data_IF_064849355469
#
_entry.id   IF_064849355469
#
_cell.length_a   1.000
_cell.length_b   1.000
_cell.length_c   1.000
_cell.angle_alpha   90.00
_cell.angle_beta   90.00
_cell.angle_gamma   90.00
#
_symmetry.space_group_name_H-M   'P 1'
#
loop_
_entity.id
_entity.type
_entity.pdbx_description
1 polymer ?
#
# COMPACT_ATOMS: atom_id res chain seq x y z
N UNK A 1 18.38 9.63 6.39
CA UNK A 1 18.09 10.84 5.32
C UNK A 1 18.05 11.61 7.30
N UNK A 2 17.58 11.41 8.52
CA UNK A 2 17.63 11.86 9.66
C UNK A 2 19.15 11.79 10.11
N UNK A 3 19.99 11.14 10.15
CA UNK A 3 21.17 10.83 10.49
C UNK A 3 22.48 11.84 9.86
N UNK A 4 21.99 12.28 8.39
CA UNK A 4 22.89 13.40 7.90
C UNK A 4 22.58 14.72 8.46
N UNK A 5 21.16 14.73 8.72
CA UNK A 5 20.70 16.17 9.37
C UNK A 5 21.27 16.32 10.44
N UNK A 6 21.72 15.56 11.73
CA UNK A 6 22.86 15.65 12.50
C UNK A 6 23.95 15.97 12.52
N UNK A 7 24.23 15.35 11.78
CA UNK A 7 26.09 15.27 11.51
C UNK A 7 26.94 16.49 11.37
N UNK A 8 25.55 17.69 10.74
CA UNK A 8 26.70 19.14 10.69
C UNK A 8 26.73 19.50 12.09
N UNK A 9 26.17 19.25 13.26
CA UNK A 9 26.22 19.69 14.79
C UNK A 9 26.77 18.61 15.64
N UNK A 10 26.50 17.49 16.00
CA UNK A 10 26.40 16.67 16.88
C UNK A 10 27.64 15.17 16.88
N UNK A 11 28.13 14.86 15.56
CA UNK A 11 28.67 14.08 14.53
C UNK A 11 28.23 12.74 14.68
N UNK A 12 28.05 12.28 13.69
CA UNK A 12 27.83 11.17 13.42
C UNK A 12 27.11 10.17 14.66
N UNK A 13 27.70 9.84 15.35
CA UNK A 13 27.59 9.01 16.34
C UNK A 13 26.67 9.59 17.53
N UNK A 14 26.79 10.62 17.75
CA UNK A 14 26.19 11.20 19.05
C UNK A 14 24.39 11.48 18.06
N UNK A 15 24.43 11.73 16.94
CA UNK A 15 23.21 11.70 16.08
C UNK A 15 22.82 10.66 15.69
N UNK A 16 23.27 9.47 15.42
CA UNK A 16 22.51 7.91 15.33
C UNK A 16 22.33 7.90 17.07
N UNK A 17 22.97 7.94 18.12
CA UNK A 17 22.66 7.75 18.93
C UNK A 17 21.35 8.45 19.58
N UNK A 18 21.01 9.72 19.27
CA UNK A 18 19.70 10.00 19.48
C UNK A 18 18.50 9.54 18.70
N UNK A 19 19.10 9.29 17.32
CA UNK A 19 18.02 9.00 16.41
C UNK A 19 17.48 7.68 17.10
N UNK A 20 18.43 6.67 17.63
CA UNK A 20 17.86 5.66 17.85
C UNK A 20 17.18 5.31 19.23
N UNK A 21 17.76 6.03 20.35
CA UNK A 21 17.22 6.22 21.72
C UNK A 21 16.16 6.83 21.87
N UNK A 22 15.95 8.13 20.93
CA UNK A 22 14.69 9.37 21.52
C UNK A 22 13.80 9.00 20.86
N UNK A 23 13.61 8.67 19.57
CA UNK A 23 12.70 8.56 18.47
C UNK A 23 11.91 7.71 18.56
N UNK A 24 10.38 7.60 18.64
CA UNK A 24 9.82 6.45 18.55
C UNK A 24 9.64 5.16 17.67
N UNK A 25 10.59 6.11 16.25
CA UNK A 25 10.75 5.28 15.20
C UNK A 25 12.11 4.23 15.40
N UNK A 26 12.78 4.90 16.09
CA UNK A 26 14.58 4.05 16.46
C UNK A 26 13.97 3.06 17.87
N UNK A 27 13.15 3.10 18.75
CA UNK A 27 12.60 2.67 19.38
C UNK A 27 11.90 1.50 19.12
N UNK A 28 11.17 1.50 18.21
CA UNK A 28 10.48 0.51 17.44
C UNK A 28 11.27 -0.55 16.91
N UNK A 29 12.58 0.00 15.95
CA UNK A 29 13.55 -0.77 15.09
C UNK A 29 14.31 -1.47 16.48
N UNK A 30 14.72 -1.06 17.49
CA UNK A 30 15.48 -1.92 18.81
C UNK A 30 14.81 -2.99 19.18
N UNK A 31 13.06 -2.67 19.64
CA UNK A 31 12.11 -4.50 19.70
C UNK A 31 12.05 -4.76 18.71
N UNK A 32 12.23 -4.62 17.30
CA UNK A 32 12.19 -5.19 16.55
C UNK A 32 13.32 -6.46 16.49
N UNK A 33 15.05 -5.48 16.53
CA UNK A 33 15.90 -6.50 16.31
C UNK A 33 15.97 -7.03 17.54
N UNK A 34 15.69 -7.18 18.62
CA UNK A 34 15.15 -7.77 19.98
C UNK A 34 15.05 -9.01 19.11
N UNK A 35 13.56 -8.68 19.30
CA UNK A 35 12.86 -9.92 18.88
C UNK A 35 12.90 -10.98 17.53
N UNK A 36 13.61 -9.98 16.85
CA UNK A 36 14.22 -10.99 15.83
C UNK A 36 15.46 -12.05 16.32
N UNK A 37 16.08 -11.53 17.03
CA UNK A 37 17.16 -11.94 18.36
C UNK A 37 16.50 -13.45 18.73
N UNK A 38 15.39 -13.43 19.24
CA UNK A 38 14.73 -14.16 20.01
C UNK A 38 13.74 -15.18 19.01
N UNK A 39 13.15 -14.82 17.77
CA UNK A 39 12.51 -15.75 16.72
C UNK A 39 14.22 -16.59 16.33
N UNK A 40 15.13 -15.62 15.91
CA UNK A 40 16.58 -16.66 15.45
C UNK A 40 17.02 -17.52 16.44
N UNK A 41 16.77 -17.40 17.60
CA UNK A 41 17.17 -18.08 18.51
C UNK A 41 16.38 -19.46 18.74
N UNK A 42 14.82 -19.07 18.71
CA UNK A 42 13.82 -19.88 18.74
C UNK A 42 13.88 -20.73 17.37
N UNK A 43 14.60 -20.54 16.09
CA UNK A 43 15.21 -21.92 15.01
C UNK A 43 16.20 -22.37 15.42
N UNK A 44 16.90 -21.95 16.16
CA UNK A 44 18.09 -22.50 16.13
C UNK A 44 18.33 -23.98 17.78
N UNK A 45 17.15 -23.07 18.49
CA UNK A 45 17.22 -24.22 19.50
C UNK A 45 15.90 -25.34 19.30
N UNK A 46 15.48 -24.82 18.05
CA UNK A 46 14.01 -25.97 17.44
C UNK A 46 12.92 -25.99 18.28
N UNK A 47 12.25 -24.83 18.49
CA UNK A 47 11.73 -24.42 19.49
C UNK A 47 10.34 -24.44 18.74
N UNK A 48 8.99 -24.82 19.58
CA UNK A 48 7.73 -24.74 18.60
C UNK A 48 7.51 -23.54 17.93
N UNK A 49 7.20 -24.08 17.15
CA UNK A 49 5.86 -23.20 16.28
C UNK A 49 5.31 -22.09 16.64
N UNK A 50 4.58 -22.40 17.61
CA UNK A 50 3.87 -21.33 18.63
C UNK A 50 4.89 -20.48 19.18
N UNK A 51 5.93 -20.71 19.89
CA UNK A 51 7.01 -19.53 20.30
C UNK A 51 7.24 -18.65 19.15
N UNK A 52 7.71 -18.96 17.87
CA UNK A 52 8.35 -18.77 16.64
C UNK A 52 7.34 -17.45 16.40
N UNK A 53 5.81 -18.21 16.12
CA UNK A 53 4.78 -16.93 16.36
C UNK A 53 4.43 -15.86 16.74
N UNK A 54 5.07 -16.27 18.12
CA UNK A 54 4.75 -14.89 19.28
C UNK A 54 5.73 -14.23 19.19
N UNK A 55 7.09 -14.37 18.82
CA UNK A 55 7.80 -13.40 18.41
C UNK A 55 7.78 -12.71 16.75
N UNK A 56 6.82 -13.40 15.97
CA UNK A 56 6.62 -12.53 14.61
C UNK A 56 5.51 -11.54 15.01
N UNK A 57 4.67 -11.85 16.06
CA UNK A 57 3.23 -11.06 16.49
C UNK A 57 4.13 -9.51 17.40
N UNK A 58 4.73 -9.91 18.18
CA UNK A 58 5.40 -9.13 18.79
C UNK A 58 6.03 -7.91 18.18
N UNK A 59 6.98 -8.29 16.85
CA UNK A 59 7.72 -7.33 15.73
C UNK A 59 6.19 -7.16 15.32
N UNK A 60 5.24 -7.45 14.74
CA UNK A 60 4.01 -6.65 13.79
C UNK A 60 3.93 -5.54 15.57
N UNK A 61 3.80 -5.73 16.35
CA UNK A 61 3.35 -5.07 17.24
C UNK A 61 3.95 -3.32 17.25
N UNK A 62 5.66 -4.10 17.35
CA UNK A 62 6.91 -3.25 17.26
C UNK A 62 6.47 -2.27 16.24
N UNK A 63 6.26 -2.81 14.86
CA UNK A 63 5.96 -1.73 13.64
C UNK A 63 4.87 -1.08 13.92
N UNK A 64 3.97 -1.41 14.02
CA UNK A 64 2.53 -0.49 14.77
C UNK A 64 2.69 0.50 15.34
N UNK A 65 4.16 0.34 16.77
CA UNK A 65 4.25 1.13 17.44
C UNK A 65 4.90 2.27 17.08
N UNK A 66 5.67 1.97 16.17
CA UNK A 66 6.88 3.05 15.18
C UNK A 66 5.86 3.47 14.12
N UNK A 67 4.52 3.61 14.00
CA UNK A 67 3.91 4.40 12.84
C UNK A 67 3.33 5.67 13.24
N UNK A 68 3.10 6.25 12.55
CA UNK A 68 3.06 8.20 11.93
C UNK A 68 1.76 8.16 12.78
N UNK A 69 0.67 7.06 12.62
CA UNK A 69 -0.44 7.01 13.29
C UNK A 69 -0.27 7.02 14.77
N UNK A 70 0.60 6.16 15.72
CA UNK A 70 0.82 5.74 16.41
C UNK A 70 0.77 7.17 17.60
N UNK A 71 2.16 8.12 16.82
CA UNK A 71 2.43 9.01 17.19
C UNK A 71 1.74 10.29 17.40
N UNK A 72 0.78 10.11 16.44
CA UNK A 72 -0.60 11.29 16.73
C UNK A 72 -1.95 10.61 17.95
N UNK A 73 -2.17 9.45 17.49
CA UNK A 73 -2.93 8.73 18.46
C UNK A 73 -2.76 7.23 19.05
N UNK A 74 -1.71 6.77 19.91
CA UNK A 74 -1.08 5.84 21.29
C UNK A 74 -1.96 4.59 20.33
N UNK A 75 -2.89 4.43 21.09
CA UNK A 75 -4.08 3.45 21.25
C UNK A 75 -4.91 3.22 19.58
N UNK A 76 -4.79 4.33 19.03
CA UNK A 76 -5.99 3.84 17.67
C UNK A 76 -4.35 4.02 16.82
N UNK A 77 -3.55 4.19 16.81
CA UNK A 77 -2.48 3.88 15.91
C UNK A 77 -1.62 2.48 16.36
N UNK A 78 -1.26 1.92 17.30
CA UNK A 78 -1.17 0.76 17.97
C UNK A 78 -1.88 -0.51 16.96
N UNK A 79 -3.27 -0.85 17.34
CA UNK A 79 -4.28 -1.37 17.46
C UNK A 79 -4.53 -1.35 15.77
N UNK A 80 -4.84 -0.24 15.03
CA UNK A 80 -5.32 -0.07 13.51
C UNK A 80 -4.34 -0.22 12.84
N UNK A 81 -2.70 -0.03 13.05
CA UNK A 81 -1.71 -0.32 12.52
C UNK A 81 -1.23 -1.71 12.25
N UNK A 82 -1.40 -2.27 13.59
CA UNK A 82 -1.14 -3.15 13.63
C UNK A 82 -2.09 -4.62 13.42
N UNK A 83 -3.46 -4.01 13.58
CA UNK A 83 -3.83 -5.74 12.88
C UNK A 83 -4.13 -5.06 11.11
N UNK A 84 -3.68 -3.72 10.48
CA UNK A 84 -3.73 -3.96 9.16
C UNK A 84 -2.78 -4.48 8.65
N UNK A 85 -1.82 -4.36 9.30
CA UNK A 85 0.12 -5.47 8.79
C UNK A 85 -0.32 -7.08 8.87
N UNK A 86 -1.19 -6.69 10.57
CA UNK A 86 -1.40 -8.45 10.44
C UNK A 86 -2.31 -9.17 9.33
N UNK A 87 -3.31 -8.49 9.19
CA UNK A 87 -4.38 -8.86 7.93
C UNK A 87 -3.70 -9.17 6.62
N UNK A 88 -2.96 -8.18 6.16
CA UNK A 88 -2.21 -8.27 5.18
C UNK A 88 -0.98 -9.39 4.76
N UNK A 89 -0.71 -9.53 5.73
CA UNK A 89 0.38 -10.70 6.44
C UNK A 89 -0.27 -11.76 6.41
N UNK A 90 -1.23 -12.21 6.76
CA UNK A 90 -2.14 -13.34 6.51
C UNK A 90 -2.67 -13.83 5.28
N UNK A 91 -3.44 -12.63 4.36
CA UNK A 91 -4.10 -12.75 3.15
C UNK A 91 -2.89 -13.19 2.49
N UNK A 92 -1.77 -11.79 2.09
CA UNK A 92 -0.83 -11.80 1.16
C UNK A 92 0.46 -12.64 1.46
N UNK A 93 1.22 -13.12 2.24
CA UNK A 93 1.99 -14.21 2.47
C UNK A 93 1.41 -15.64 1.88
N UNK A 94 -0.15 -15.93 2.41
CA UNK A 94 -0.43 -17.41 1.96
C UNK A 94 -0.77 -17.03 0.95
N UNK A 95 -1.18 -16.41 -0.54
CA UNK A 95 -0.82 -15.89 -1.54
C UNK A 95 0.37 -16.16 -2.52
N UNK A 96 1.42 -15.66 -1.65
CA UNK A 96 3.04 -15.35 -1.73
C UNK A 96 3.03 -17.28 -2.16
N UNK A 97 3.14 -17.38 -0.91
CA UNK A 97 3.50 -18.55 -0.72
C UNK A 97 3.08 -19.92 -1.79
N UNK A 98 1.57 -20.05 -2.25
CA UNK A 98 0.66 -20.97 -3.00
C UNK A 98 0.87 -19.80 -4.26
N UNK A 99 1.00 -19.13 -4.82
CA UNK A 99 1.49 -18.33 -6.39
C UNK A 99 2.77 -18.92 -6.33
N UNK A 100 4.25 -18.76 -5.55
CA UNK A 100 5.02 -19.21 -5.88
C UNK A 100 5.83 -20.68 -5.91
N UNK A 101 5.49 -20.76 -4.43
CA UNK A 101 6.04 -22.49 -4.35
C UNK A 101 4.94 -23.54 -4.23
N UNK A 102 4.01 -23.67 -5.35
CA UNK A 102 3.16 -24.55 -5.16
C UNK A 102 3.64 -25.75 -6.39
N UNK A 103 3.95 -26.53 -5.87
CA UNK A 103 4.23 -27.38 -7.38
C UNK A 103 3.29 -27.98 -8.42
N UNK A 104 2.03 -27.96 -8.12
CA UNK A 104 0.75 -28.80 -9.27
C UNK A 104 -0.38 -27.72 -8.52
N UNK A 105 -1.60 -28.50 -9.43
CA UNK A 105 -2.77 -27.91 -9.10
C UNK A 105 -3.54 -28.37 -8.27
N UNK A 106 -3.48 -29.87 -8.07
CA UNK A 106 -3.94 -30.74 -6.79
C UNK A 106 -4.49 -30.05 -5.78
N UNK A 107 -5.54 -29.97 -5.57
CA UNK A 107 -6.41 -29.53 -4.30
C UNK A 107 -6.74 -27.88 -4.33
N UNK A 108 -6.71 -27.68 -5.43
CA UNK A 108 -7.06 -26.51 -5.84
C UNK A 108 -8.47 -25.62 -5.43
N UNK A 109 -9.47 -26.65 -5.27
CA UNK A 109 -11.15 -26.35 -4.68
C UNK A 109 -10.67 -26.77 -3.55
N UNK A 110 -10.32 -27.61 -2.32
CA UNK A 110 -9.88 -27.38 -1.42
C UNK A 110 -9.17 -26.67 -0.65
N UNK A 111 -8.35 -26.08 -1.17
CA UNK A 111 -7.26 -24.47 -1.15
C UNK A 111 -8.51 -23.04 -1.03
N UNK A 112 -9.25 -23.49 -1.91
CA UNK A 112 -10.06 -22.30 -2.18
C UNK A 112 -11.47 -21.90 -1.14
N UNK A 113 -11.99 -23.43 -0.81
CA UNK A 113 -12.83 -23.59 0.27
C UNK A 113 -12.47 -22.67 1.56
N UNK A 114 -11.20 -22.73 2.17
CA UNK A 114 -11.15 -21.63 3.36
C UNK A 114 -10.39 -20.73 3.13
N UNK A 115 -9.35 -20.81 1.96
CA UNK A 115 -8.78 -19.46 1.75
C UNK A 115 -9.38 -18.11 1.50
N UNK A 116 -10.80 -18.55 0.47
CA UNK A 116 -11.75 -17.51 0.23
C UNK A 116 -12.18 -16.61 0.95
N UNK A 117 -13.10 -17.37 2.12
CA UNK A 117 -13.85 -16.74 3.20
C UNK A 117 -12.25 -16.01 4.58
N UNK A 118 -11.36 -17.12 4.54
CA UNK A 118 -10.53 -15.90 4.94
C UNK A 118 -9.86 -14.81 4.26
N UNK A 119 -9.44 -14.96 3.03
CA UNK A 119 -9.01 -13.78 2.13
C UNK A 119 -10.24 -12.84 2.44
N UNK A 120 -11.63 -12.47 2.05
CA UNK A 120 -12.74 -11.95 2.48
C UNK A 120 -12.54 -11.54 3.85
N UNK A 121 -12.39 -11.67 4.78
CA UNK A 121 -12.22 -11.65 6.61
C UNK A 121 -10.87 -10.40 6.54
N UNK A 122 -9.97 -10.95 5.64
CA UNK A 122 -8.90 -10.06 6.00
C UNK A 122 -8.85 -8.73 5.40
N UNK A 123 -9.50 -8.99 3.77
CA UNK A 123 -9.42 -7.25 3.22
C UNK A 123 -11.02 -6.67 3.97
N UNK A 124 -11.89 -7.47 4.26
CA UNK A 124 -12.66 -6.43 5.70
C UNK A 124 -12.23 -5.36 6.50
N UNK A 125 -11.00 -6.36 7.05
CA UNK A 125 -10.40 -5.52 8.38
C UNK A 125 -9.20 -4.77 7.55
N UNK A 126 -8.73 -5.11 6.63
CA UNK A 126 -7.15 -4.11 5.79
C UNK A 126 -7.97 -2.74 5.28
N UNK A 127 -9.38 -2.83 4.85
CA UNK A 127 -9.95 -1.55 4.53
C UNK A 127 -10.46 -0.66 6.06
N UNK A 128 -11.14 -1.64 6.67
CA UNK A 128 -11.81 -0.69 8.17
C UNK A 128 -10.13 -0.03 8.86
N UNK A 129 -9.21 -0.86 8.82
CA UNK A 129 -8.06 -0.86 9.64
C UNK A 129 -7.48 0.19 8.89
N UNK A 130 -7.15 0.36 7.35
CA UNK A 130 -6.93 1.62 6.47
C UNK A 130 -7.39 3.09 6.62
N UNK A 131 -9.26 2.75 6.92
CA UNK A 131 -9.81 4.05 7.00
C UNK A 131 -9.50 5.08 8.30
N UNK A 132 -9.38 3.47 9.54
CA UNK A 132 -9.07 4.39 10.70
C UNK A 132 -7.65 5.05 10.75
N UNK A 133 -6.81 4.29 10.11
CA UNK A 133 -5.46 4.90 9.79
C UNK A 133 -5.55 6.36 8.85
N UNK A 134 -6.15 6.28 8.04
CA UNK A 134 -6.05 7.01 6.78
C UNK A 134 -6.88 9.11 7.82
N UNK A 135 -8.14 8.47 8.19
CA UNK A 135 -8.86 9.67 8.87
C UNK A 135 -7.97 10.10 10.51
N UNK A 136 -7.10 9.20 10.74
CA UNK A 136 -6.34 10.11 11.95
C UNK A 136 -5.04 10.64 11.54
N UNK A 137 -4.69 10.51 9.99
CA UNK A 137 -3.64 11.50 9.55
C UNK A 137 -4.19 12.39 8.83
N UNK A 138 -5.22 12.22 8.03
CA UNK A 138 -6.10 13.73 7.48
C UNK A 138 -7.44 13.28 7.36
N UNK A 139 -7.87 14.71 7.48
CA UNK A 139 -9.44 14.82 7.83
C UNK A 139 -9.88 14.44 6.42
N UNK A 140 -11.14 13.53 6.36
CA UNK A 140 -11.35 13.22 4.90
C UNK A 140 -11.54 14.57 4.38
N UNK A 141 -11.82 15.41 4.17
CA UNK A 141 -12.38 16.70 3.85
C UNK A 141 -11.57 17.23 3.14
N UNK A 142 -9.98 16.94 3.52
CA UNK A 142 -9.06 17.62 3.25
C UNK A 142 -8.35 16.64 1.75
N UNK A 143 -9.02 15.54 2.03
CA UNK A 143 -8.20 14.65 1.05
C UNK A 143 -7.62 14.81 -0.53
N UNK A 144 -8.59 15.67 -0.68
CA UNK A 144 -8.62 15.98 -2.42
C UNK A 144 -7.32 17.41 -2.28
N UNK A 145 -7.14 18.06 -1.38
CA UNK A 145 -6.35 19.00 -1.28
C UNK A 145 -4.90 18.15 -1.22
N UNK A 146 -5.04 17.14 -0.52
CA UNK A 146 -4.06 16.12 -0.24
C UNK A 146 -2.92 15.96 -1.48
N UNK A 147 -3.53 15.86 -2.70
CA UNK A 147 -2.99 15.73 -3.74
C UNK A 147 -2.31 16.30 -4.34
N UNK A 148 -2.17 17.48 -3.89
CA UNK A 148 -0.81 18.30 -4.18
C UNK A 148 0.21 18.30 -3.71
N UNK A 149 0.19 17.04 -2.42
CA UNK A 149 1.79 16.65 -2.02
C UNK A 149 2.03 15.67 -2.36
N UNK A 150 3.05 15.13 -2.68
CA UNK A 150 3.64 13.74 -2.64
C UNK A 150 2.93 12.90 -1.88
N UNK A 151 3.11 13.11 -0.86
CA UNK A 151 2.02 12.47 0.23
C UNK A 151 1.43 12.07 -0.17
N UNK A 152 -0.26 12.49 -0.15
CA UNK A 152 -1.33 12.24 -1.03
C UNK A 152 -1.38 11.52 -2.84
N UNK A 153 -0.50 12.00 -3.39
CA UNK A 153 -0.30 10.95 -4.77
C UNK A 153 -0.31 9.80 -4.58
N UNK A 154 1.25 9.48 -3.65
CA UNK A 154 1.18 8.20 -3.48
C UNK A 154 0.46 7.36 -2.53
N UNK A 155 -0.91 7.91 -1.64
CA UNK A 155 -2.24 7.82 -1.20
C UNK A 155 -3.00 7.29 -2.71
N UNK A 156 -2.84 8.15 -3.28
CA UNK A 156 -4.08 8.56 -4.36
C UNK A 156 -3.21 6.95 -5.66
N UNK A 157 -2.09 7.01 -5.59
CA UNK A 157 -2.17 5.44 -6.79
C UNK A 157 -2.18 4.24 -5.68
N UNK A 158 -1.66 4.25 -4.55
CA UNK A 158 -2.29 3.26 -3.93
C UNK A 158 -3.47 2.68 -3.87
N UNK A 159 -4.73 3.92 -3.59
CA UNK A 159 -5.91 4.01 -3.93
C UNK A 159 -6.52 2.65 -4.84
N UNK A 160 -5.72 4.04 -5.97
CA UNK A 160 -5.98 3.36 -7.45
C UNK A 160 -5.48 1.84 -7.92
N UNK A 161 -4.38 1.16 -7.25
CA UNK A 161 -4.15 -0.27 -7.56
C UNK A 161 -4.62 -0.79 -6.57
N UNK A 162 -5.50 -0.37 -5.58
CA UNK A 162 -6.13 -1.59 -4.74
C UNK A 162 -6.96 -1.70 -6.06
N UNK A 163 -7.77 -1.35 -6.77
CA UNK A 163 -9.13 -1.37 -7.34
C UNK A 163 -8.70 -3.19 -8.30
N UNK A 164 -7.61 -3.06 -9.29
CA UNK A 164 -7.26 -4.17 -9.61
C UNK A 164 -6.99 -5.47 -9.08
N UNK A 165 -6.49 -4.68 -8.00
CA UNK A 165 -6.48 -6.04 -7.02
C UNK A 165 -7.60 -6.70 -6.62
N UNK A 166 -8.56 -6.47 -6.07
CA UNK A 166 -9.76 -6.60 -6.14
C UNK A 166 -10.38 -7.80 -6.60
N UNK A 167 -9.90 -6.83 -7.80
CA UNK A 167 -10.63 -7.56 -9.43
C UNK A 167 -9.97 -8.97 -9.47
N UNK A 168 -8.69 -8.94 -8.99
CA UNK A 168 -7.33 -10.22 -9.09
C UNK A 168 -8.08 -11.13 -8.09
N UNK A 169 -8.62 -10.96 -7.20
CA UNK A 169 -8.51 -11.30 -5.74
C UNK A 169 -10.20 -12.23 -6.47
N UNK A 170 -11.11 -11.30 -6.61
CA UNK A 170 -12.57 -11.96 -6.62
C UNK A 170 -12.60 -12.93 -8.37
N UNK A 171 -11.40 -12.28 -9.52
CA UNK A 171 -11.25 -13.43 -10.02
C UNK A 171 -10.71 -15.23 -9.70
N UNK A 172 -9.94 -14.66 -8.71
CA UNK A 172 -9.15 -15.96 -8.24
C UNK A 172 -9.70 -16.74 -6.94
N UNK A 173 -10.98 -15.94 -6.33
CA UNK A 173 -11.07 -16.74 -5.01
C UNK A 173 -12.84 -17.27 -5.73
N UNK A 174 -13.23 -16.32 -6.15
CA UNK A 174 -14.59 -16.35 -6.45
C UNK A 174 -15.05 -17.09 -8.24
N UNK A 175 -14.41 -16.26 -9.10
CA UNK A 175 -14.88 -17.12 -10.66
C UNK A 175 -14.14 -17.99 -10.65
N UNK A 176 -12.91 -18.67 -10.31
CA UNK A 176 -11.89 -19.56 -10.64
C UNK A 176 -12.80 -21.33 -10.10
N UNK A 177 -13.98 -21.07 -9.64
CA UNK A 177 -14.06 -22.25 -8.80
C UNK A 177 -15.39 -22.66 -9.46
N UNK A 178 -15.73 -21.45 -10.50
CA UNK A 178 -16.44 -21.85 -11.93
C UNK A 178 -15.72 -22.82 -13.19
N UNK A 179 -14.50 -21.71 -13.35
CA UNK A 179 -14.03 -22.38 -14.45
C UNK A 179 -13.26 -23.56 -14.02
N UNK A 180 -12.85 -24.25 -13.32
CA UNK A 180 -12.34 -25.64 -12.92
C UNK A 180 -12.82 -26.44 -13.87
N UNK A 181 -13.91 -26.28 -14.83
CA UNK A 181 -14.71 -27.64 -15.33
C UNK A 181 -14.02 -26.92 -16.80
N UNK A 182 -13.38 -26.22 -17.41
CA UNK A 182 -13.19 -25.20 -19.07
C UNK A 182 -11.84 -25.86 -18.34
N UNK A 183 -10.92 -26.32 -19.77
CA UNK A 183 -9.87 -27.60 -19.56
C UNK A 183 -8.83 -26.59 -19.53
N UNK A 184 -8.15 -25.31 -19.88
CA UNK A 184 -7.09 -24.99 -19.82
C UNK A 184 -6.66 -23.50 -18.57
N UNK A 185 -7.68 -23.56 -17.95
CA UNK A 185 -7.17 -22.76 -16.74
C UNK A 185 -6.11 -23.18 -15.67
N UNK A 186 -5.29 -22.45 -15.42
CA UNK A 186 -3.96 -22.33 -14.31
C UNK A 186 -3.91 -21.59 -13.56
N UNK A 187 -4.74 -21.73 -12.39
CA UNK A 187 -4.89 -21.02 -11.29
C UNK A 187 -3.48 -20.15 -10.52
N UNK A 188 -2.28 -21.05 -11.13
CA UNK A 188 -1.35 -20.71 -10.24
C UNK A 188 -0.75 -19.38 -11.32
N UNK A 189 -0.67 -19.21 -12.44
CA UNK A 189 -0.63 -18.12 -13.62
C UNK A 189 -1.33 -17.01 -12.83
N UNK A 190 -2.40 -17.15 -12.97
CA UNK A 190 -3.60 -15.68 -12.28
C UNK A 190 -2.95 -15.33 -10.41
N UNK A 191 -2.79 -16.29 -10.06
CA UNK A 191 -2.33 -15.68 -8.87
C UNK A 191 -0.90 -14.88 -8.63
N UNK A 192 -0.09 -15.33 -9.87
CA UNK A 192 1.39 -14.72 -9.77
C UNK A 192 1.15 -13.39 -10.47
N UNK A 193 0.12 -13.15 -11.31
CA UNK A 193 -0.24 -11.49 -12.18
C UNK A 193 -0.94 -11.30 -10.59
N UNK A 194 -1.95 -11.49 -9.58
CA UNK A 194 -2.42 -10.81 -8.60
C UNK A 194 -1.56 -10.15 -7.88
N UNK A 195 -0.07 -11.33 -7.63
CA UNK A 195 0.90 -10.59 -6.74
C UNK A 195 2.02 -9.72 -7.39
N UNK A 196 1.76 -9.96 -8.59
CA UNK A 196 2.55 -8.87 -9.31
C UNK A 196 2.10 -7.30 -9.06
N UNK A 197 0.88 -7.03 -9.03
CA UNK A 197 -0.18 -5.98 -8.83
C UNK A 197 -0.04 -5.36 -7.32
N UNK A 198 -0.01 -6.65 -6.51
CA UNK A 198 0.20 -6.41 -5.31
C UNK A 198 1.42 -5.98 -4.83
N UNK A 199 3.03 -6.03 -5.23
CA UNK A 199 4.10 -5.78 -5.40
C UNK A 199 3.99 -4.56 -5.46
N UNK A 200 3.02 -3.69 -6.46
CA UNK A 200 2.67 -1.99 -6.91
C UNK A 200 2.13 -1.49 -5.44
N UNK A 201 1.31 -1.94 -5.28
CA UNK A 201 0.48 -1.58 -3.65
C UNK A 201 1.85 -1.68 -2.87
N UNK A 202 2.53 -2.29 -2.61
CA UNK A 202 3.84 -2.40 -1.65
C UNK A 202 4.69 -1.54 -1.65
N UNK A 203 5.20 -0.77 -3.09
CA UNK A 203 5.96 -0.25 -3.74
C UNK A 203 5.23 1.61 -3.21
N UNK A 204 4.10 1.55 -3.68
CA UNK A 204 3.93 2.53 -3.28
C UNK A 204 3.64 3.00 -1.62
N UNK A 205 3.44 2.12 -1.20
CA UNK A 205 3.19 2.35 0.43
C UNK A 205 4.89 2.23 1.16
N UNK A 206 5.41 1.59 0.63
CA UNK A 206 6.89 1.88 0.19
C UNK A 206 7.66 2.91 0.58
N UNK A 207 7.42 3.72 -0.56
CA UNK A 207 7.40 5.26 -0.86
C UNK A 207 6.23 6.22 -0.16
N UNK A 208 5.32 5.73 0.55
CA UNK A 208 4.84 6.62 1.52
C UNK A 208 5.56 6.47 2.61
N UNK A 209 6.01 5.78 3.08
CA UNK A 209 6.62 5.51 4.32
C UNK A 209 7.88 6.16 4.56
N UNK A 210 7.92 7.19 3.58
CA UNK A 210 9.56 7.54 3.41
C UNK A 210 9.26 9.13 3.31
N UNK A 211 7.61 9.34 2.86
CA UNK A 211 7.34 10.90 2.71
C UNK A 211 6.58 11.10 3.68
N UNK A 212 6.39 12.21 4.53
CA UNK A 212 6.27 13.15 5.36
C UNK A 212 4.95 13.40 5.46
N UNK A 213 3.48 12.90 6.46
CA UNK A 213 2.13 13.14 5.88
C UNK A 213 2.01 15.17 6.14
N UNK A 214 1.22 15.63 5.19
CA UNK A 214 0.50 16.96 5.46
C UNK A 214 0.87 17.95 6.42
N UNK A 215 0.71 17.14 7.54
CA UNK A 215 0.32 17.89 8.74
C UNK A 215 1.63 17.97 9.35
N UNK A 216 2.80 17.36 8.54
CA UNK A 216 4.20 17.29 9.52
C UNK A 216 4.64 18.81 8.23
N UNK A 217 4.30 18.91 7.36
CA UNK A 217 5.09 19.70 6.26
C UNK A 217 4.95 21.23 7.10
N UNK A 218 5.80 21.78 6.99
CA UNK A 218 6.23 23.41 7.62
C UNK A 218 5.40 24.42 6.66
N UNK A 219 4.52 25.00 6.94
CA UNK A 219 4.18 26.56 5.74
C UNK A 219 5.14 26.74 5.12
N UNK A 220 5.01 26.78 3.78
CA UNK A 220 5.63 26.96 2.77
C UNK A 220 6.09 28.32 2.70
N UNK A 221 6.75 29.25 2.27
CA UNK A 221 6.80 30.27 1.89
C UNK A 221 6.57 30.49 0.62
N UNK A 222 5.76 31.27 0.57
CA UNK A 222 4.70 32.09 -0.93
C UNK A 222 6.19 31.95 -2.26
N UNK A 223 6.32 31.18 -2.64
CA UNK A 223 6.66 31.53 -4.18
C UNK A 223 5.55 31.17 -5.34
N UNK A 224 5.62 32.52 -5.89
CA UNK A 224 4.83 33.00 -6.97
C UNK A 224 4.85 31.80 -8.55
N UNK A 225 5.70 31.21 -8.29
CA UNK A 225 5.03 30.38 -9.73
C UNK A 225 4.82 29.24 -9.89
N UNK A 226 3.72 29.52 -11.37
CA UNK A 226 2.90 28.05 -11.40
C UNK A 226 3.89 26.89 -11.95
N UNK A 227 3.89 26.06 -10.87
CA UNK A 227 4.40 24.33 -11.41
C UNK A 227 4.25 24.47 -13.15
N UNK A 228 5.31 23.61 -13.34
CA UNK A 228 5.26 23.27 -15.03
C UNK A 228 3.93 21.76 -15.14
N UNK A 229 3.91 21.41 -15.69
CA UNK A 229 3.02 20.30 -15.71
C UNK A 229 3.71 18.78 -15.23
N UNK A 230 5.08 18.71 -15.20
CA UNK A 230 6.37 17.90 -14.89
C UNK A 230 6.34 18.06 -13.10
N UNK A 231 6.26 19.10 -12.91
CA UNK A 231 6.62 19.70 -11.45
C UNK A 231 4.67 18.95 -11.01
N UNK A 232 4.26 19.19 -11.49
CA UNK A 232 2.56 19.14 -11.12
C UNK A 232 2.49 17.77 -11.37
N UNK A 233 2.81 16.33 -12.47
CA UNK A 233 3.05 15.44 -12.48
C UNK A 233 3.16 14.39 -11.00
N UNK A 234 4.54 15.13 -10.56
CA UNK A 234 5.44 14.59 -9.41
C UNK A 234 5.17 15.20 -7.81
N UNK A 235 4.17 16.12 -7.90
CA UNK A 235 4.30 17.29 -6.83
C UNK A 235 5.28 17.56 -6.07
N UNK A 236 6.72 18.06 -7.00
CA UNK A 236 7.37 19.16 -6.57
C UNK A 236 7.34 20.33 -6.62
N UNK A 237 8.08 20.54 -5.66
CA UNK A 237 8.13 21.70 -5.41
C UNK A 237 6.47 23.03 -5.10
N UNK A 238 5.64 22.25 -4.37
CA UNK A 238 4.68 22.28 -4.53
C UNK A 238 3.90 23.24 -3.07
N UNK A 239 3.89 24.30 -3.43
CA UNK A 239 3.70 25.18 -1.93
C UNK A 239 2.08 25.03 -1.34
N UNK A 240 1.83 24.52 0.00
CA UNK A 240 0.47 25.06 0.63
C UNK A 240 0.14 25.98 1.31
N UNK A 241 -1.00 26.50 1.38
CA UNK A 241 -1.84 25.90 1.22
C UNK A 241 -3.03 26.47 0.07
N UNK A 242 -3.26 25.26 -0.76
CA UNK A 242 -3.79 24.84 -2.43
C UNK A 242 -5.35 23.90 -1.98
N UNK A 243 -6.07 24.79 -2.34
CA UNK A 243 -7.32 24.14 -2.68
C UNK A 243 -7.19 23.31 -4.03
N UNK A 244 -7.89 22.06 -3.75
CA UNK A 244 -8.14 21.21 -4.96
C UNK A 244 -9.04 21.52 -5.51
N UNK A 245 -9.67 21.61 -6.70
CA UNK A 245 -10.92 21.53 -7.35
C UNK A 245 -10.92 20.75 -8.18
N UNK A 246 -11.77 19.86 -8.76
CA UNK A 246 -12.23 19.21 -9.92
C UNK A 246 -12.68 19.91 -11.58
N UNK A 247 -11.79 20.19 -12.20
CA UNK A 247 -12.43 21.08 -13.16
C UNK A 247 -11.69 19.87 -14.53
N UNK A 248 -13.06 18.88 -14.71
CA UNK A 248 -12.88 18.14 -16.02
C UNK A 248 -12.83 18.41 -17.20
N UNK A 249 -12.04 18.09 -17.76
CA UNK A 249 -11.90 18.15 -19.13
C UNK A 249 -12.01 17.40 -20.05
N UNK A 250 -12.38 17.62 -21.62
CA UNK A 250 -12.54 16.32 -22.55
C UNK A 250 -11.29 15.30 -22.91
N UNK A 251 -10.20 15.70 -22.29
CA UNK A 251 -8.92 14.75 -22.45
C UNK A 251 -9.19 13.76 -21.18
N UNK A 252 -9.38 14.37 -20.08
CA UNK A 252 -9.35 13.76 -18.56
C UNK A 252 -10.63 12.85 -18.30
N UNK A 253 -11.57 13.45 -18.84
CA UNK A 253 -12.78 12.09 -19.73
C UNK A 253 -12.29 11.43 -20.38
N UNK A 254 -11.83 11.55 -21.13
CA UNK A 254 -11.37 10.72 -22.13
C UNK A 254 -10.19 9.32 -21.70
N UNK A 255 -9.47 10.04 -20.71
CA UNK A 255 -8.07 9.16 -20.01
C UNK A 255 -9.37 8.70 -19.50
N UNK A 256 -10.13 8.87 -18.14
CA UNK A 256 -10.73 8.00 -17.33
C UNK A 256 -11.91 7.21 -17.97
N UNK A 257 -12.22 7.42 -19.13
CA UNK A 257 -13.20 6.46 -19.67
C UNK A 257 -12.05 5.26 -19.88
N UNK A 258 -10.89 5.63 -20.89
CA UNK A 258 -9.17 4.55 -21.32
C UNK A 258 -9.60 3.80 -19.65
N UNK A 259 -9.33 4.27 -18.93
CA UNK A 259 -9.09 3.42 -17.49
C UNK A 259 -9.98 2.54 -17.93
N UNK A 260 -11.18 2.54 -17.36
CA UNK A 260 -12.19 2.01 -17.40
C UNK A 260 -12.81 0.54 -18.54
N UNK A 261 -12.21 1.01 -19.55
CA UNK A 261 -11.69 0.29 -20.31
C UNK A 261 -10.87 -1.02 -20.05
N UNK A 262 -9.36 -0.83 -19.76
CA UNK A 262 -8.22 -1.74 -19.25
C UNK A 262 -8.65 -2.33 -17.96
N UNK A 263 -9.87 -1.87 -17.36
CA UNK A 263 -10.45 -2.16 -16.08
C UNK A 263 -11.01 -4.07 -16.45
N UNK A 264 -12.29 -3.19 -17.76
CA UNK A 264 -12.84 -4.43 -18.71
C UNK A 264 -12.55 -5.15 -19.38
N UNK A 265 -11.04 -4.82 -19.97
CA UNK A 265 -9.90 -5.66 -20.36
C UNK A 265 -9.51 -7.08 -19.84
N UNK A 266 -9.19 -6.76 -18.57
CA UNK A 266 -8.73 -7.72 -17.33
C UNK A 266 -9.87 -8.97 -17.03
N UNK A 267 -11.42 -8.66 -16.95
CA UNK A 267 -12.40 -9.69 -17.42
C UNK A 267 -12.27 -10.33 -18.50
N UNK A 268 -11.96 -9.32 -19.35
CA UNK A 268 -12.28 -10.30 -20.84
C UNK A 268 -11.29 -11.41 -21.21
N UNK A 269 -9.76 -10.70 -20.36
CA UNK A 269 -8.51 -11.71 -20.22
C UNK A 269 -8.61 -13.21 -19.65
N UNK A 270 -9.67 -12.72 -18.77
CA UNK A 270 -9.74 -13.90 -18.06
C UNK A 270 -10.75 -15.23 -18.63
N UNK A 271 -11.39 -14.56 -19.82
CA UNK A 271 -12.30 -15.55 -20.44
C UNK A 271 -11.45 -15.76 -21.86
N UNK A 272 -10.73 -15.49 -22.48
CA UNK A 272 -10.49 -15.06 -23.82
C UNK A 272 -8.87 -15.09 -23.76
N UNK A 273 -7.96 -14.73 -22.92
CA UNK A 273 -6.24 -14.56 -22.88
C UNK A 273 -5.81 -15.06 -21.88
N UNK A 274 -4.83 -14.25 -21.64
CA UNK A 274 -3.90 -15.02 -20.71
C UNK A 274 -3.62 -13.86 -19.22
N UNK A 275 -3.16 -14.11 -18.37
CA UNK A 275 -3.11 -13.67 -17.39
C UNK A 275 -1.89 -12.54 -17.03
N UNK A 276 -0.98 -12.71 -18.30
CA UNK A 276 -0.16 -11.40 -18.50
C UNK A 276 -0.63 -10.45 -19.21
N UNK A 277 -1.74 -10.54 -19.93
CA UNK A 277 -2.55 -9.49 -20.65
C UNK A 277 -3.30 -8.78 -19.71
N UNK A 278 -3.82 -9.79 -18.91
CA UNK A 278 -4.58 -8.80 -17.39
C UNK A 278 -3.87 -7.89 -16.55
N UNK A 279 -2.68 -8.81 -16.56
CA UNK A 279 -1.28 -7.99 -15.27
C UNK A 279 -1.21 -6.57 -16.16
N UNK A 280 -0.61 -6.63 -17.66
CA UNK A 280 -0.47 -5.20 -18.32
C UNK A 280 -1.72 -4.53 -18.41
N UNK A 281 -2.85 -4.87 -18.15
CA UNK A 281 -4.06 -3.57 -18.25
C UNK A 281 -4.49 -2.96 -16.85
N UNK A 282 -4.23 -4.06 -16.27
CA UNK A 282 -4.09 -3.49 -14.61
C UNK A 282 -2.90 -2.44 -14.61
N UNK A 283 -1.65 -2.55 -14.73
CA UNK A 283 -0.62 -1.16 -14.96
C UNK A 283 -1.46 -0.39 -15.53
N UNK A 284 -1.56 -0.50 -16.61
CA UNK A 284 -2.34 0.48 -17.85
C UNK A 284 -3.52 0.93 -17.57
N UNK A 285 -4.49 0.75 -16.78
CA UNK A 285 -5.20 1.42 -15.58
C UNK A 285 -5.14 2.20 -14.71
N UNK A 286 -3.93 1.17 -14.04
CA UNK A 286 -3.55 2.44 -12.64
C UNK A 286 -2.79 3.48 -13.16
N UNK A 287 -1.80 3.46 -14.50
CA UNK A 287 -1.57 4.89 -15.18
C UNK A 287 -2.21 5.94 -15.61
N UNK A 288 -3.13 5.53 -16.43
CA UNK A 288 -4.05 6.07 -17.08
C UNK A 288 -5.17 6.98 -16.05
N UNK A 289 -5.68 5.97 -15.36
CA UNK A 289 -6.88 6.50 -14.17
C UNK A 289 -5.78 7.73 -12.94
N UNK A 290 -4.85 7.48 -12.63
CA UNK A 290 -4.18 8.52 -11.73
C UNK A 290 -3.58 9.77 -13.02
N UNK A 291 -3.27 9.73 -14.31
CA UNK A 291 -3.47 10.76 -15.14
C UNK A 291 -4.20 11.40 -15.26
N UNK A 292 -5.87 10.78 -15.67
CA UNK A 292 -6.58 11.48 -16.05
C UNK A 292 -7.54 12.03 -14.41
N UNK A 293 -7.41 11.63 -13.16
CA UNK A 293 -7.66 12.20 -11.88
C UNK A 293 -6.54 13.52 -11.95
N UNK A 294 -5.28 13.44 -11.87
CA UNK A 294 -4.47 14.32 -11.36
C UNK A 294 -4.43 15.59 -12.39
N UNK A 295 -4.79 15.59 -13.74
CA UNK A 295 -5.12 16.31 -14.79
C UNK A 295 -6.66 17.07 -14.67
N UNK A 296 -7.59 16.28 -14.26
CA UNK A 296 -8.76 16.97 -13.62
C UNK A 296 -8.78 18.00 -12.75
N UNK A 297 -7.46 18.32 -11.84
CA UNK A 297 -7.27 18.86 -10.85
C UNK A 297 -7.43 20.31 -11.27
N UNK A 298 -7.81 21.12 -10.75
CA UNK A 298 -7.71 22.78 -10.55
C UNK A 298 -7.05 23.55 -9.59
N UNK A 299 -6.28 24.08 -9.62
CA UNK A 299 -5.58 25.11 -8.08
C UNK A 299 -6.15 26.09 -7.86
N UNK A 300 -6.29 26.33 -6.70
CA UNK A 300 -6.37 27.90 -6.24
C UNK A 300 -6.10 28.07 -4.96
N UNK A 301 -5.03 29.08 -4.86
CA UNK A 301 -4.48 29.66 -3.86
C UNK A 301 -5.24 30.02 -2.85
N UNK A 302 -5.28 29.84 -1.82
CA UNK A 302 -6.02 30.19 -0.79
C UNK A 302 -5.78 31.18 0.09
N UNK A 303 -6.51 32.47 0.18
CA UNK A 303 -6.50 33.86 -0.03
C UNK A 303 -6.66 34.24 1.61
#
# INVERSE_FOLDING_TARGET
>A
MLIRFFDDTAGFAQAAASVILTTQVGQGWLFITVFAIFLWLTFYLERSKYIQGFWIVLMMIAIGYSSHVSSQSFVVGIFSHTTHFLMVTIWVGVLFHVSWFSRDKQHWSEFLQWFTPLAIVCIINIFASGFVIMFTIEKPAEYLDGWATPYGRMLLLKHISIIPIILFAVINGILSRKASTFSDYEPRKWLKSESLILLLVFYFTAVLGTLSPPYEMPPAAQTVETPTWVEWLFAKDILLPIEVDIAPTFLTVLLISVALLFLLLIIISYKKMSPVFATLFGGCFILTLYLGLIFSCALYPVI
#
